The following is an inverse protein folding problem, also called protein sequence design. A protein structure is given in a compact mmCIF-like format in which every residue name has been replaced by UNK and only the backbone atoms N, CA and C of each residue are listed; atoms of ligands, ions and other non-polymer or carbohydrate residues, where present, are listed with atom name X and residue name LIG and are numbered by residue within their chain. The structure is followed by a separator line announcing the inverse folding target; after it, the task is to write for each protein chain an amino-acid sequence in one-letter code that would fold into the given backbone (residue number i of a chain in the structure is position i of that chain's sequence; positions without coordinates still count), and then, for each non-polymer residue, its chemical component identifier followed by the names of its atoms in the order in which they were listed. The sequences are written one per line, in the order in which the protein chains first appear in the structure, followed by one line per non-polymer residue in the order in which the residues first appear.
data_IF_612646084076
#
_entry.id   IF_612646084076
#
_cell.length_a   1.000
_cell.length_b   1.000
_cell.length_c   1.000
_cell.angle_alpha   90.00
_cell.angle_beta   90.00
_cell.angle_gamma   90.00
#
_symmetry.space_group_name_H-M   'P 1'
#
loop_
_entity.id
_entity.type
_entity.pdbx_description
1 polymer ?
#
# COMPACT_ATOMS: atom_id res chain seq x y z
N UNK A 1 -4.08 25.36 -7.24
CA UNK A 1 -4.95 24.84 -6.16
C UNK A 1 -6.21 25.59 -6.16
N UNK A 2 -7.19 24.79 -5.98
CA UNK A 2 -8.75 26.01 -5.41
C UNK A 2 -8.61 25.78 -4.16
N UNK A 3 -9.63 27.12 -3.38
CA UNK A 3 -9.41 27.21 -1.99
C UNK A 3 -9.54 26.30 -0.97
N UNK A 4 -10.24 24.78 -1.60
CA UNK A 4 -10.93 23.56 -0.50
C UNK A 4 -9.31 22.60 -1.20
N UNK A 5 -8.63 22.57 -1.77
CA UNK A 5 -7.69 21.97 -1.94
C UNK A 5 -7.06 21.21 -1.40
N UNK A 6 -7.49 19.82 -0.63
CA UNK A 6 -6.33 19.70 0.62
C UNK A 6 -6.89 18.19 1.34
N UNK A 7 -6.94 17.86 2.48
CA UNK A 7 -7.16 16.93 3.31
C UNK A 7 -7.83 17.81 4.93
N UNK A 8 -8.96 17.83 5.11
CA UNK A 8 -9.59 18.26 5.93
C UNK A 8 -10.19 17.53 6.99
N UNK A 9 -9.64 17.35 8.48
CA UNK A 9 -10.31 16.65 9.68
C UNK A 9 -11.76 17.69 9.61
N UNK A 10 -12.84 16.61 10.17
CA UNK A 10 -13.47 17.53 10.11
C UNK A 10 -14.68 16.89 11.78
N UNK A 11 -14.74 17.89 12.67
CA UNK A 11 -15.01 17.68 13.71
C UNK A 11 -17.02 18.43 14.03
N UNK A 12 -17.48 17.30 14.56
CA UNK A 12 -18.88 17.84 14.64
C UNK A 12 -18.96 19.39 16.23
N UNK A 13 -19.73 19.75 15.82
CA UNK A 13 -19.56 21.25 16.56
C UNK A 13 -21.46 20.99 17.29
N UNK A 14 -22.21 20.86 16.81
CA UNK A 14 -23.53 20.61 17.00
C UNK A 14 -24.48 20.54 15.86
N UNK A 15 -25.56 19.69 16.55
CA UNK A 15 -27.06 19.68 15.48
C UNK A 15 -27.20 17.66 15.72
N UNK A 16 -28.39 17.61 15.01
CA UNK A 16 -28.63 15.86 15.42
C UNK A 16 -27.88 14.79 14.97
N UNK A 17 -26.97 15.39 13.73
CA UNK A 17 -26.50 14.16 12.82
C UNK A 17 -25.58 13.67 14.06
N UNK A 18 -25.58 11.96 13.75
CA UNK A 18 -23.86 11.53 14.53
C UNK A 18 -22.35 12.44 14.78
N UNK A 19 -21.74 12.00 15.44
CA UNK A 19 -20.06 12.57 15.92
C UNK A 19 -19.54 12.01 14.66
N UNK A 20 -18.84 12.58 13.96
CA UNK A 20 -17.87 12.38 13.10
C UNK A 20 -16.59 11.92 13.29
N UNK A 21 -16.47 10.90 13.95
CA UNK A 21 -15.37 10.37 14.75
C UNK A 21 -14.46 9.98 13.60
N UNK A 22 -13.06 10.24 13.46
CA UNK A 22 -12.18 10.23 12.43
C UNK A 22 -12.31 10.39 10.90
N UNK A 23 -13.23 11.39 10.97
CA UNK A 23 -14.02 11.62 9.69
C UNK A 23 -12.93 12.91 8.81
N UNK A 24 -12.42 12.67 7.51
CA UNK A 24 -11.71 13.67 6.64
C UNK A 24 -12.15 13.49 5.39
N UNK A 25 -12.27 14.75 5.04
CA UNK A 25 -12.60 15.34 3.45
C UNK A 25 -11.82 15.33 2.95
N UNK A 26 -11.59 14.54 1.90
CA UNK A 26 -10.02 15.12 0.83
C UNK A 26 -10.61 15.92 -0.48
N UNK A 27 -10.36 16.76 -0.75
CA UNK A 27 -10.69 17.73 -1.98
C UNK A 27 -9.43 18.05 -2.80
N UNK A 28 -10.05 17.99 -4.43
CA UNK A 28 -9.22 18.13 -5.38
C UNK A 28 -9.72 18.52 -6.54
N UNK A 29 -10.13 20.35 -6.86
CA UNK A 29 -10.70 20.67 -7.67
C UNK A 29 -11.78 20.46 -7.47
N UNK A 30 -12.85 20.23 -8.38
CA UNK A 30 -14.12 20.48 -8.35
C UNK A 30 -14.85 18.85 -7.83
N UNK A 31 -14.07 18.04 -7.04
CA UNK A 31 -14.49 16.64 -6.30
C UNK A 31 -13.78 16.29 -5.04
N UNK A 32 -14.65 15.46 -4.19
CA UNK A 32 -13.94 15.13 -2.97
C UNK A 32 -14.75 13.75 -2.64
N UNK A 33 -14.23 13.99 -1.22
CA UNK A 33 -14.69 12.43 -0.65
C UNK A 33 -14.61 12.64 1.00
N UNK A 34 -15.71 12.51 1.42
CA UNK A 34 -15.93 12.48 3.04
C UNK A 34 -15.69 10.49 3.24
N UNK A 35 -14.33 10.48 3.81
CA UNK A 35 -13.81 9.40 4.53
C UNK A 35 -14.12 9.04 6.26
N UNK A 36 -14.61 7.81 6.77
CA UNK A 36 -14.17 7.38 7.54
C UNK A 36 -13.62 6.09 7.61
N UNK A 37 -12.73 6.14 9.38
CA UNK A 37 -11.97 4.54 9.60
C UNK A 37 -13.26 3.55 9.05
N UNK A 38 -12.56 2.61 8.34
CA UNK A 38 -12.95 1.58 7.55
C UNK A 38 -14.58 1.31 7.02
N UNK A 39 -14.96 2.50 6.55
CA UNK A 39 -16.08 2.82 5.85
C UNK A 39 -15.54 3.37 4.04
N UNK A 40 -16.48 2.83 3.22
CA UNK A 40 -15.66 3.41 1.73
C UNK A 40 -15.79 4.58 1.52
N UNK A 41 -15.23 5.77 1.13
CA UNK A 41 -15.78 7.35 0.75
C UNK A 41 -16.60 7.68 0.54
N UNK A 42 -17.45 8.32 0.68
CA UNK A 42 -18.73 9.03 0.43
C UNK A 42 -18.41 10.40 -0.70
N UNK A 43 -18.76 9.97 -2.04
CA UNK A 43 -18.21 11.17 -3.16
C UNK A 43 -18.91 12.55 -2.91
N UNK A 44 -18.64 13.59 -3.09
CA UNK A 44 -19.07 14.69 -3.25
C UNK A 44 -18.59 15.80 -4.75
N UNK A 45 -19.55 16.85 -5.06
CA UNK A 45 -19.00 17.69 -5.98
C UNK A 45 -18.61 19.07 -5.59
N UNK A 46 -17.37 19.68 -5.62
CA UNK A 46 -17.44 21.10 -4.86
C UNK A 46 -17.73 21.97 -5.90
N UNK A 47 -18.54 22.84 -5.55
CA UNK A 47 -18.86 23.68 -6.02
C UNK A 47 -19.29 25.64 -5.44
N UNK A 48 -18.28 25.81 -5.97
CA UNK A 48 -17.28 27.01 -4.38
C UNK A 48 -17.12 26.46 -3.40
N UNK A 49 -17.98 26.95 -2.30
CA UNK A 49 -18.00 26.54 -1.06
C UNK A 49 -18.84 25.64 -0.23
N UNK A 50 -19.30 24.91 -1.51
CA UNK A 50 -20.41 24.31 -1.35
C UNK A 50 -20.27 22.14 -1.39
N UNK A 51 -20.31 21.38 -0.86
CA UNK A 51 -20.00 20.31 -0.99
C UNK A 51 -20.87 19.67 -1.29
N UNK A 52 -21.83 19.21 -2.54
CA UNK A 52 -22.78 18.53 -2.76
C UNK A 52 -23.04 16.91 -3.40
N UNK A 53 -23.51 15.96 -2.27
CA UNK A 53 -23.58 14.87 -2.20
C UNK A 53 -24.61 14.18 -3.46
N UNK A 54 -24.13 13.76 -4.33
CA UNK A 54 -25.14 13.02 -5.26
C UNK A 54 -26.39 12.21 -5.10
N UNK A 55 -26.38 11.87 -3.76
CA UNK A 55 -27.48 10.23 -3.74
C UNK A 55 -28.22 11.29 -2.69
N UNK A 56 -27.87 12.19 -2.04
CA UNK A 56 -28.76 12.77 -0.43
C UNK A 56 -29.46 14.03 -0.41
N UNK A 57 -29.35 14.36 -1.59
CA UNK A 57 -29.98 15.80 -1.42
C UNK A 57 -29.00 16.87 -0.34
N UNK A 58 -28.26 16.34 0.21
CA UNK A 58 -27.29 16.71 1.40
C UNK A 58 -26.35 17.84 0.90
N UNK A 59 -26.54 19.00 1.48
CA UNK A 59 -25.25 20.15 0.86
C UNK A 59 -24.41 20.46 2.11
N UNK A 60 -23.08 20.32 2.47
CA UNK A 60 -22.55 21.25 3.01
C UNK A 60 -21.89 22.24 2.89
N UNK A 61 -22.59 23.59 3.54
CA UNK A 61 -22.13 24.67 3.04
C UNK A 61 -21.06 25.17 4.09
N UNK A 62 -19.54 25.99 3.49
CA UNK A 62 -18.83 26.38 3.90
C UNK A 62 -18.23 27.64 4.57
N UNK A 63 -18.19 28.10 5.68
CA UNK A 63 -17.62 29.43 5.59
C UNK A 63 -16.18 29.34 6.42
N UNK A 64 -15.72 30.51 5.59
CA UNK A 64 -14.00 30.47 6.41
C UNK A 64 -14.04 31.30 7.82
N UNK A 65 -13.29 30.75 8.65
CA UNK A 65 -13.07 30.57 10.16
C UNK A 65 -11.03 30.93 9.75
N UNK A 66 -10.29 31.88 10.26
CA UNK A 66 -8.66 31.89 10.72
C UNK A 66 -8.19 30.28 9.93
N UNK A 67 -8.02 30.10 8.91
CA UNK A 67 -7.09 28.69 8.71
C UNK A 67 -7.83 27.27 8.41
N UNK A 68 -9.23 27.95 8.90
CA UNK A 68 -10.28 26.70 8.80
C UNK A 68 -11.67 27.34 7.97
N UNK A 69 -12.72 25.90 8.27
CA UNK A 69 -14.09 26.17 7.93
C UNK A 69 -14.77 26.00 8.85
N UNK A 70 -15.85 26.74 8.79
CA UNK A 70 -17.10 25.97 9.80
C UNK A 70 -18.19 25.75 8.37
N UNK A 71 -18.94 24.75 8.68
CA UNK A 71 -19.87 23.82 7.74
C UNK A 71 -20.84 23.98 8.32
N UNK A 72 -22.04 24.32 7.50
CA UNK A 72 -23.11 23.74 8.12
C UNK A 72 -24.01 22.68 6.95
N UNK A 73 -24.21 21.40 7.66
CA UNK A 73 -25.17 20.65 6.97
C UNK A 73 -26.46 20.47 7.05
N UNK A 74 -26.80 20.71 5.11
CA UNK A 74 -28.02 20.80 4.88
C UNK A 74 -28.85 19.80 4.02
N UNK A 75 -30.04 19.40 4.83
CA UNK A 75 -30.45 18.57 3.56
C UNK A 75 -32.09 19.52 3.45
N UNK A 76 -32.28 19.56 2.14
CA UNK A 76 -33.82 20.44 1.50
C UNK A 76 -33.88 21.61 1.99
N UNK A 77 -32.37 22.42 2.40
CA UNK A 77 -32.16 23.59 2.73
C UNK A 77 -32.45 23.84 4.18
N UNK A 78 -33.15 22.39 4.97
CA UNK A 78 -33.05 22.71 6.22
C UNK A 78 -31.33 22.41 7.17
N UNK A 79 -31.08 23.12 8.40
CA UNK A 79 -29.70 22.71 8.94
C UNK A 79 -29.84 21.49 9.22
N UNK A 80 -29.17 20.51 9.50
CA UNK A 80 -29.19 19.15 9.88
C UNK A 80 -28.06 19.41 11.36
N UNK A 81 -26.93 20.20 11.69
CA UNK A 81 -25.72 20.37 12.14
C UNK A 81 -25.09 21.28 11.96
N UNK A 82 -23.49 21.70 12.15
CA UNK A 82 -22.97 22.33 12.27
C UNK A 82 -21.58 21.48 12.53
N UNK A 83 -20.29 21.52 11.54
CA UNK A 83 -18.87 21.23 11.88
C UNK A 83 -17.91 22.17 11.55
N UNK A 84 -16.55 21.84 12.24
CA UNK A 84 -15.42 22.17 11.72
C UNK A 84 -14.54 21.60 11.22
N UNK A 85 -14.08 22.04 9.89
CA UNK A 85 -12.51 21.11 9.22
C UNK A 85 -11.75 22.51 9.48
N UNK A 86 -10.91 21.48 9.70
CA UNK A 86 -9.23 22.18 10.04
C UNK A 86 -8.62 21.51 9.01
N UNK A 87 -7.25 22.34 8.56
CA UNK A 87 -6.50 21.33 7.65
C UNK A 87 -5.83 20.57 8.13
N UNK A 88 -5.41 19.17 7.80
CA UNK A 88 -4.94 18.16 8.36
C UNK A 88 -3.31 18.81 7.67
N UNK A 89 -2.17 19.04 8.34
CA UNK A 89 -0.94 19.30 8.49
C UNK A 89 0.01 18.60 7.36
N UNK A 90 0.46 18.79 6.74
CA UNK A 90 0.92 18.11 5.22
C UNK A 90 1.91 16.77 5.51
N UNK A 91 3.03 17.54 6.55
CA UNK A 91 3.08 16.63 7.77
C UNK A 91 2.60 15.56 7.86
N UNK A 92 1.69 15.55 8.63
CA UNK A 92 0.81 14.54 9.12
C UNK A 92 0.09 13.59 8.00
N UNK A 93 -0.15 13.97 6.57
CA UNK A 93 -0.80 13.31 5.44
C UNK A 93 0.47 12.41 5.19
N UNK A 94 2.00 13.24 5.21
CA UNK A 94 2.68 12.68 4.75
C UNK A 94 3.37 11.19 5.49
N UNK A 95 3.15 11.57 6.91
CA UNK A 95 3.41 10.44 7.99
C UNK A 95 2.48 9.07 7.68
N UNK A 96 1.14 9.75 7.70
CA UNK A 96 0.28 8.55 6.94
C UNK A 96 0.12 7.60 5.69
N UNK A 97 1.12 8.15 5.09
CA UNK A 97 1.11 7.77 3.29
C UNK A 97 2.35 6.83 4.00
N UNK A 98 3.42 7.48 4.15
CA UNK A 98 4.77 6.40 4.97
C UNK A 98 4.28 5.45 5.66
N UNK A 99 3.52 5.46 6.96
CA UNK A 99 3.13 4.32 7.33
C UNK A 99 2.39 3.49 6.74
N UNK A 100 1.76 3.84 5.54
CA UNK A 100 0.82 3.17 5.06
C UNK A 100 1.61 1.79 4.45
N UNK A 101 2.75 2.69 3.60
CA UNK A 101 3.71 2.14 2.44
C UNK A 101 5.02 1.10 3.05
N UNK A 102 5.06 1.46 4.25
CA UNK A 102 5.67 0.27 5.15
C UNK A 102 4.79 -0.82 5.85
N UNK A 103 3.62 -0.82 5.89
CA UNK A 103 2.74 -1.60 6.42
C UNK A 103 2.77 -2.73 5.00
N UNK A 104 2.11 -1.87 3.57
CA UNK A 104 1.93 -2.97 2.37
C UNK A 104 3.41 -3.51 2.03
N UNK A 105 4.63 -2.77 2.20
CA UNK A 105 6.13 -3.71 2.12
C UNK A 105 5.90 -4.39 2.97
N UNK A 106 5.64 -4.48 4.64
CA UNK A 106 6.01 -5.84 5.17
C UNK A 106 4.70 -6.82 4.52
N UNK A 107 3.62 -6.47 4.15
CA UNK A 107 2.51 -7.60 3.60
C UNK A 107 2.92 -8.01 2.82
N UNK A 108 3.66 -7.29 1.81
CA UNK A 108 4.26 -7.98 0.71
C UNK A 108 5.42 -9.15 0.82
N UNK A 109 6.71 -8.77 1.61
CA UNK A 109 7.37 -9.74 2.29
C UNK A 109 6.81 -11.07 2.48
N UNK A 110 5.78 -11.05 3.32
CA UNK A 110 5.04 -11.96 3.57
C UNK A 110 4.20 -13.00 3.45
N UNK A 111 3.99 -12.35 1.76
CA UNK A 111 3.57 -13.05 0.58
C UNK A 111 4.56 -14.04 0.02
N UNK A 112 5.42 -12.92 -0.17
CA UNK A 112 6.86 -13.97 -0.66
C UNK A 112 7.37 -14.66 -0.06
N UNK A 113 7.57 -14.63 1.83
CA UNK A 113 8.12 -15.62 2.30
C UNK A 113 7.11 -16.86 2.00
N UNK A 114 5.77 -17.03 1.91
CA UNK A 114 5.15 -18.06 1.32
C UNK A 114 5.29 -18.79 0.08
N UNK A 115 5.85 -17.76 -0.98
CA UNK A 115 5.94 -18.00 -2.26
C UNK A 115 7.85 -18.86 -1.95
N UNK A 116 8.44 -18.67 -1.41
CA UNK A 116 9.72 -18.96 -0.92
C UNK A 116 9.73 -20.13 -0.38
N UNK A 117 8.87 -20.72 0.49
CA UNK A 117 8.35 -21.79 1.01
C UNK A 117 7.82 -22.87 -0.14
N UNK A 118 7.06 -22.50 -1.35
CA UNK A 118 6.53 -23.17 -1.78
C UNK A 118 7.69 -23.34 -2.90
N UNK A 119 8.50 -22.52 -3.59
CA UNK A 119 9.59 -22.88 -4.58
C UNK A 119 10.73 -23.78 -3.62
N UNK A 120 10.84 -23.91 -2.85
CA UNK A 120 12.00 -24.21 -1.99
C UNK A 120 11.42 -25.83 -1.75
N UNK A 121 10.12 -26.31 -1.13
CA UNK A 121 9.60 -27.29 -1.45
C UNK A 121 9.51 -28.54 -2.55
N UNK A 122 9.67 -27.92 -3.65
CA UNK A 122 9.14 -28.21 -4.75
C UNK A 122 10.63 -27.97 -5.91
N UNK A 123 11.63 -27.51 -5.47
CA UNK A 123 12.65 -27.84 -6.27
C UNK A 123 13.93 -28.84 -6.10
N UNK A 124 14.42 -29.82 -6.91
CA UNK A 124 15.37 -30.77 -6.41
C UNK A 124 16.78 -30.39 -6.66
N UNK A 125 16.73 -29.19 -7.11
CA UNK A 125 18.05 -28.47 -8.30
C UNK A 125 19.21 -27.76 -6.86
N UNK A 126 20.36 -28.42 -6.38
CA UNK A 126 21.04 -27.80 -4.91
C UNK A 126 21.45 -26.63 -4.88
N UNK A 127 21.70 -25.98 -6.05
CA UNK A 127 22.55 -24.30 -6.13
C UNK A 127 20.93 -23.68 -6.22
N UNK A 128 19.94 -23.91 -6.29
CA UNK A 128 18.77 -23.13 -6.58
C UNK A 128 18.16 -23.14 -5.23
N UNK A 129 17.96 -24.75 -4.48
CA UNK A 129 17.57 -24.46 -3.42
C UNK A 129 18.06 -23.44 -2.27
N UNK A 130 19.72 -23.38 -2.58
CA UNK A 130 20.56 -22.16 -1.60
C UNK A 130 20.27 -21.42 -1.43
N UNK A 131 20.46 -21.07 -2.55
CA UNK A 131 19.83 -19.23 -3.22
C UNK A 131 19.02 -18.69 -2.70
N UNK A 132 17.63 -19.75 -2.95
CA UNK A 132 16.09 -19.67 -2.29
C UNK A 132 16.31 -19.70 -0.67
N UNK A 133 16.42 -20.66 -0.09
CA UNK A 133 16.99 -20.45 1.35
C UNK A 133 17.84 -19.24 1.87
N UNK A 134 18.87 -18.78 1.07
CA UNK A 134 19.80 -17.58 0.84
C UNK A 134 18.65 -16.18 1.65
N UNK A 135 17.81 -16.12 0.21
CA UNK A 135 17.32 -15.46 -0.07
C UNK A 135 16.04 -15.26 0.96
N UNK A 136 15.51 -16.54 1.41
CA UNK A 136 14.30 -16.05 2.42
C UNK A 136 14.64 -15.43 3.67
N UNK A 137 16.00 -15.98 4.03
CA UNK A 137 16.30 -15.07 5.19
C UNK A 137 16.53 -13.84 5.43
N UNK A 138 16.88 -13.41 3.85
CA UNK A 138 16.87 -11.78 3.94
C UNK A 138 15.67 -11.17 3.55
N UNK A 139 14.25 -11.82 3.42
CA UNK A 139 13.07 -11.17 3.23
C UNK A 139 12.57 -11.72 4.66
N UNK A 140 12.72 -12.42 5.45
CA UNK A 140 12.87 -12.43 6.91
C UNK A 140 13.55 -11.29 7.35
N UNK A 141 14.41 -10.87 7.45
CA UNK A 141 14.92 -9.91 7.98
C UNK A 141 14.16 -8.62 7.58
N UNK A 142 13.75 -7.99 6.39
CA UNK A 142 13.18 -6.97 5.13
C UNK A 142 12.24 -7.09 6.47
N UNK A 143 11.21 -8.44 6.25
CA UNK A 143 9.69 -8.34 7.07
C UNK A 143 10.02 -7.67 8.33
N UNK A 144 11.02 -8.29 8.92
CA UNK A 144 10.93 -7.69 10.48
C UNK A 144 11.58 -6.21 10.22
N UNK A 145 12.42 -5.92 9.91
CA UNK A 145 13.20 -4.42 9.63
C UNK A 145 12.14 -3.52 9.38
N UNK A 146 10.56 -3.59 8.34
CA UNK A 146 9.55 -3.31 8.14
C UNK A 146 8.98 -2.71 9.40
N UNK A 147 8.42 -4.29 10.34
CA UNK A 147 7.72 -4.12 12.30
C UNK A 147 8.59 -3.45 12.93
N UNK A 148 9.80 -2.92 12.96
CA UNK A 148 10.84 -2.24 13.56
C UNK A 148 10.58 -0.45 12.82
N UNK A 149 10.44 -0.65 11.70
CA UNK A 149 9.68 1.23 11.16
C UNK A 149 8.47 1.03 11.64
N UNK A 150 7.36 0.12 11.70
CA UNK A 150 5.94 0.74 12.44
C UNK A 150 6.34 0.88 13.63
N UNK A 151 6.90 0.28 14.54
CA UNK A 151 6.92 0.26 15.59
C UNK A 151 8.03 1.81 15.63
N UNK A 152 8.61 2.02 15.89
CA UNK A 152 9.52 3.59 15.52
C UNK A 152 8.34 4.69 15.33
N UNK A 153 7.01 4.63 14.72
CA UNK A 153 6.32 5.64 14.55
C UNK A 153 5.30 5.27 15.43
N UNK A 154 5.07 4.27 16.57
CA UNK A 154 3.76 3.75 17.46
C UNK A 154 2.86 3.03 16.79
N UNK A 155 3.29 2.55 15.70
CA UNK A 155 2.38 2.37 14.82
C UNK A 155 2.23 0.24 14.90
N UNK A 156 1.72 -0.54 14.55
CA UNK A 156 1.73 -1.72 14.57
C UNK A 156 1.40 -2.46 12.79
N UNK A 157 2.04 -3.63 12.80
CA UNK A 157 1.23 -4.28 10.79
C UNK A 157 0.01 -4.39 11.09
N UNK A 158 -0.63 -4.20 9.91
CA UNK A 158 -2.43 -4.11 10.33
C UNK A 158 -2.29 -5.40 10.10
N UNK A 159 -3.48 -5.72 10.95
CA UNK A 159 -4.45 -7.64 10.88
C UNK A 159 -5.20 -7.03 10.36
N UNK A 160 -5.55 -6.46 9.14
CA UNK A 160 -6.78 -6.63 8.17
C UNK A 160 -6.44 -7.24 6.92
N UNK A 161 -6.92 -7.79 5.97
CA UNK A 161 -6.72 -8.56 5.30
C UNK A 161 -6.59 -7.37 3.63
N UNK A 162 -5.25 -7.27 3.57
CA UNK A 162 -5.33 -6.08 2.39
C UNK A 162 -5.29 -6.40 0.81
N UNK A 163 -6.59 -6.11 0.70
CA UNK A 163 -7.26 -6.79 -0.47
C UNK A 163 -7.23 -5.36 -1.49
N UNK A 164 -6.19 -4.62 -1.61
CA UNK A 164 -5.96 -3.45 -2.04
C UNK A 164 -5.00 -3.42 -3.50
N UNK A 165 -4.86 -3.21 -4.81
CA UNK A 165 -4.45 -2.96 -6.00
C UNK A 165 -3.56 -4.14 -5.95
N UNK A 166 -2.14 -3.82 -5.68
CA UNK A 166 -0.47 -4.23 -5.32
C UNK A 166 -0.41 -6.08 -4.94
N UNK A 167 -1.29 -6.00 -3.94
CA UNK A 167 -1.52 -7.43 -3.33
C UNK A 167 -2.98 -8.52 -3.64
N UNK A 168 -3.76 -7.70 -4.11
CA UNK A 168 -5.01 -8.33 -5.60
C UNK A 168 -4.06 -9.20 -6.74
N UNK A 169 -2.76 -8.07 -7.35
CA UNK A 169 -1.80 -8.54 -8.16
C UNK A 169 -1.03 -9.78 -7.77
N UNK A 170 -0.57 -9.89 -6.94
CA UNK A 170 0.62 -10.60 -6.24
C UNK A 170 -0.92 -11.68 -6.05
N UNK A 171 -1.76 -12.16 -5.09
CA UNK A 171 -2.36 -13.25 -5.12
C UNK A 171 -3.19 -13.72 -6.44
N UNK A 172 -3.17 -13.43 -7.88
CA UNK A 172 -3.13 -13.95 -8.58
C UNK A 172 -1.66 -14.15 -9.49
N UNK A 173 -1.00 -14.35 -8.95
CA UNK A 173 0.25 -15.62 -9.41
C UNK A 173 0.20 -16.89 -8.83
N UNK A 174 0.62 -17.81 -9.65
CA UNK A 174 -0.28 -18.82 -9.91
C UNK A 174 -0.52 -19.85 -8.52
N UNK A 175 -1.41 -19.79 -8.25
CA UNK A 175 -2.35 -20.63 -6.72
C UNK A 175 -2.44 -22.28 -7.50
N UNK A 176 -1.99 -22.47 -8.88
CA UNK A 176 -1.97 -23.78 -9.36
C UNK A 176 -0.50 -24.55 -9.22
N UNK A 177 -0.82 -25.29 -8.17
CA UNK A 177 0.19 -26.42 -7.81
C UNK A 177 0.35 -27.88 -8.28
N UNK A 178 -0.13 -27.34 -9.39
CA UNK A 178 -0.32 -29.07 -10.42
C UNK A 178 -0.12 -28.55 -12.27
N UNK A 179 1.02 -28.51 -12.50
CA UNK A 179 1.78 -28.30 -13.80
C UNK A 179 2.94 -28.77 -14.05
N UNK A 180 3.22 -29.20 -14.85
CA UNK A 180 4.79 -30.50 -14.99
C UNK A 180 5.79 -29.35 -14.74
N UNK A 181 5.60 -27.92 -15.60
CA UNK A 181 7.17 -27.13 -15.14
C UNK A 181 6.91 -26.54 -13.99
N UNK A 182 7.86 -26.44 -13.28
CA UNK A 182 8.12 -26.14 -11.77
C UNK A 182 9.45 -24.93 -11.76
N UNK A 183 10.53 -25.40 -12.31
CA UNK A 183 11.82 -24.79 -12.44
C UNK A 183 11.34 -23.02 -13.11
N UNK A 184 10.79 -23.34 -14.76
CA UNK A 184 11.00 -22.38 -14.86
C UNK A 184 9.37 -21.47 -14.94
N UNK A 185 8.66 -21.69 -14.39
CA UNK A 185 7.49 -21.18 -13.66
C UNK A 185 8.43 -20.16 -12.90
N UNK A 186 8.76 -20.82 -11.92
CA UNK A 186 9.40 -20.65 -10.51
C UNK A 186 10.33 -19.29 -10.74
N UNK A 187 11.45 -19.99 -12.19
CA UNK A 187 12.03 -18.54 -12.08
C UNK A 187 11.37 -17.30 -12.79
N UNK A 188 10.49 -17.40 -13.53
CA UNK A 188 9.30 -16.47 -14.24
C UNK A 188 9.25 -15.61 -13.05
N UNK A 189 8.26 -16.34 -12.05
CA UNK A 189 7.05 -15.89 -11.15
C UNK A 189 8.13 -14.72 -10.30
N UNK A 190 9.32 -15.47 -9.55
CA UNK A 190 10.48 -15.18 -8.76
C UNK A 190 10.85 -13.57 -9.45
N UNK A 191 11.16 -13.42 -10.73
CA UNK A 191 11.83 -12.96 -11.49
C UNK A 191 10.94 -11.75 -11.50
N UNK A 192 9.62 -11.84 -12.13
CA UNK A 192 9.16 -10.55 -11.74
C UNK A 192 8.28 -10.12 -10.65
N UNK A 193 8.80 -11.08 -9.70
CA UNK A 193 8.63 -10.51 -7.86
C UNK A 193 9.41 -9.97 -7.49
N UNK A 194 10.76 -10.01 -7.90
CA UNK A 194 11.69 -9.28 -7.81
C UNK A 194 11.79 -7.71 -7.54
N UNK A 195 11.29 -7.57 -9.38
CA UNK A 195 11.40 -6.59 -9.93
C UNK A 195 9.77 -5.39 -9.32
N UNK A 196 8.85 -6.35 -8.70
CA UNK A 196 7.63 -5.66 -7.93
C UNK A 196 8.50 -5.25 -6.96
N UNK A 197 9.25 -5.68 -5.88
CA UNK A 197 9.53 -5.35 -4.46
C UNK A 197 10.64 -4.02 -4.83
N UNK A 198 11.28 -4.47 -5.78
CA UNK A 198 12.79 -3.14 -6.34
C UNK A 198 11.37 -1.85 -6.46
N UNK A 199 10.36 -1.98 -7.15
CA UNK A 199 9.73 -0.78 -7.54
C UNK A 199 8.71 -0.39 -6.24
N UNK A 200 8.62 -1.03 -5.28
CA UNK A 200 7.40 -0.65 -4.48
C UNK A 200 8.65 0.00 -3.09
N UNK A 201 10.18 -0.85 -2.48
CA UNK A 201 10.90 -0.09 -1.60
C UNK A 201 11.61 1.49 -2.10
N UNK A 202 11.33 1.11 -4.17
CA UNK A 202 11.82 2.41 -4.33
C UNK A 202 11.01 3.47 -3.95
N UNK A 203 9.53 3.13 -4.19
CA UNK A 203 8.62 4.04 -4.06
C UNK A 203 8.65 4.35 -2.13
N UNK A 204 8.66 3.63 -1.93
CA UNK A 204 8.81 3.75 -0.33
C UNK A 204 10.22 4.62 0.33
N UNK A 205 10.87 4.27 -0.28
CA UNK A 205 12.49 5.31 0.29
C UNK A 205 12.52 6.59 -0.48
N UNK A 206 11.37 6.89 -1.23
CA UNK A 206 11.28 7.97 -1.73
C UNK A 206 10.33 9.02 -0.44
N UNK A 207 9.09 8.15 -0.55
CA UNK A 207 8.36 8.80 0.30
C UNK A 207 9.12 8.91 2.11
N UNK A 208 10.03 8.30 2.49
CA UNK A 208 10.44 8.14 3.94
C UNK A 208 11.47 8.93 3.44
N UNK A 209 12.34 10.16 2.78
CA UNK A 209 13.01 10.77 2.27
C UNK A 209 11.90 12.11 2.60
N UNK A 210 11.57 11.98 1.88
CA UNK A 210 9.95 13.47 1.46
C UNK A 210 9.75 13.65 3.16
N UNK A 211 9.83 12.63 3.86
CA UNK A 211 8.92 12.53 5.57
C UNK A 211 10.23 12.31 6.36
N UNK A 212 11.43 13.24 6.07
CA UNK A 212 12.29 12.96 6.92
C UNK A 212 12.67 11.45 7.52
N UNK A 213 11.86 10.66 7.55
CA UNK A 213 12.52 9.30 7.93
C UNK A 213 13.66 8.68 7.12
N UNK A 214 14.96 9.11 7.24
CA UNK A 214 16.44 8.61 7.03
C UNK A 214 16.75 7.11 7.15
N UNK A 215 15.70 6.49 8.02
CA UNK A 215 16.47 5.61 8.80
C UNK A 215 15.42 4.35 7.95
N UNK A 216 14.21 4.87 7.84
CA UNK A 216 13.05 3.88 6.70
C UNK A 216 13.95 3.71 5.47
N UNK A 217 14.56 4.85 4.45
CA UNK A 217 14.86 5.58 3.48
C UNK A 217 16.09 4.77 3.38
N UNK A 218 16.59 4.23 4.42
CA UNK A 218 18.52 3.63 4.20
C UNK A 218 18.06 2.12 4.22
N UNK A 219 16.82 1.64 5.10
CA UNK A 219 16.35 0.24 5.02
C UNK A 219 16.06 -0.01 3.82
N UNK A 220 14.72 0.63 3.33
CA UNK A 220 14.74 0.67 1.89
C UNK A 220 15.62 0.42 0.66
N UNK A 221 16.51 1.24 0.78
CA UNK A 221 18.19 1.17 -0.01
C UNK A 221 18.47 -0.33 -0.16
N UNK A 222 18.66 -0.80 1.39
CA UNK A 222 19.52 -2.18 1.65
C UNK A 222 18.71 -2.98 0.67
N UNK A 223 16.92 -3.10 0.82
CA UNK A 223 16.79 -3.96 1.10
C UNK A 223 16.78 -4.09 -0.80
N UNK A 224 16.45 -3.02 -1.64
CA UNK A 224 16.68 -2.94 -2.84
C UNK A 224 17.81 -3.62 -3.93
N UNK A 225 19.32 -3.38 -2.69
CA UNK A 225 20.30 -4.16 -3.37
C UNK A 225 19.88 -5.46 -3.49
N UNK A 226 19.37 -6.28 -2.23
CA UNK A 226 19.20 -7.45 -1.72
C UNK A 226 18.85 -7.93 -2.91
N UNK A 227 17.43 -7.52 -3.46
CA UNK A 227 16.04 -7.71 -4.51
C UNK A 227 17.10 -7.85 -6.08
N UNK A 228 17.78 -6.46 -5.81
CA UNK A 228 18.72 -6.72 -7.51
C UNK A 228 19.58 -7.86 -7.44
N UNK A 229 20.16 -8.17 -6.32
CA UNK A 229 21.26 -9.33 -6.46
C UNK A 229 20.21 -10.47 -6.82
N UNK A 230 18.91 -10.92 -6.09
CA UNK A 230 18.44 -12.22 -6.53
C UNK A 230 18.13 -12.20 -7.90
N UNK A 231 17.09 -10.86 -8.51
CA UNK A 231 16.91 -10.59 -9.94
C UNK A 231 17.85 -11.21 -10.65
N UNK A 232 19.25 -10.53 -10.26
CA UNK A 232 20.03 -10.88 -11.56
C UNK A 232 20.61 -12.50 -11.10
N UNK A 233 20.29 -12.97 -9.92
CA UNK A 233 20.78 -14.49 -9.73
C UNK A 233 19.94 -15.11 -11.06
N UNK A 234 18.57 -14.84 -10.68
CA UNK A 234 17.58 -15.44 -12.00
C UNK A 234 17.91 -15.38 -13.30
N UNK A 235 18.22 -14.04 -13.56
CA UNK A 235 18.55 -13.47 -15.03
C UNK A 235 19.73 -14.25 -15.71
N UNK A 236 20.97 -14.56 -14.49
CA UNK A 236 21.94 -14.94 -15.49
C UNK A 236 21.88 -16.63 -15.15
N UNK A 237 20.50 -17.08 -14.90
CA UNK A 237 20.44 -18.25 -14.89
C UNK A 237 19.10 -19.25 -15.78
N UNK A 238 19.08 -18.22 -16.69
CA UNK A 238 17.95 -18.80 -17.65
C UNK A 238 17.96 -19.92 -18.59
N UNK A 239 19.28 -20.24 -19.03
CA UNK A 239 19.51 -21.70 -19.66
C UNK A 239 19.05 -22.38 -18.51
N UNK A 240 19.41 -22.59 -17.20
CA UNK A 240 19.80 -23.72 -16.63
C UNK A 240 18.46 -23.94 -16.12
N UNK A 241 17.34 -22.63 -16.34
CA UNK A 241 16.21 -23.03 -15.80
C UNK A 241 15.12 -23.70 -16.42
N UNK A 242 15.96 -23.04 -18.25
CA UNK A 242 14.96 -23.95 -19.53
C UNK A 242 15.42 -25.09 -19.37
N UNK A 243 16.83 -25.96 -19.21
CA UNK A 243 16.92 -27.12 -19.13
C UNK A 243 16.25 -28.00 -17.73
N UNK A 244 15.87 -27.55 -16.84
CA UNK A 244 15.33 -28.22 -16.01
C UNK A 244 13.89 -28.23 -16.35
N UNK A 245 13.52 -26.81 -16.99
CA UNK A 245 11.76 -26.89 -17.50
C UNK A 245 11.73 -28.69 -18.56
N UNK A 246 12.51 -28.71 -19.34
CA UNK A 246 12.51 -29.41 -20.49
C UNK A 246 12.38 -31.05 -19.39
N UNK A 247 14.01 -31.20 -18.97
CA UNK A 247 13.78 -32.17 -18.19
C UNK A 247 12.49 -32.98 -17.28
N UNK A 248 11.88 -31.82 -16.69
CA UNK A 248 10.85 -31.87 -15.95
C UNK A 248 9.38 -32.48 -16.93
N UNK A 249 9.76 -32.15 -18.02
CA UNK A 249 8.32 -32.49 -19.35
C UNK A 249 9.29 -34.05 -19.97
N UNK A 250 10.22 -34.69 -19.73
CA UNK A 250 10.78 -35.64 -19.77
C UNK A 250 11.66 -35.54 -21.26
N UNK A 251 12.01 -34.28 -21.20
CA UNK A 251 13.02 -34.41 -22.63
C UNK A 251 14.53 -34.30 -22.14
N UNK A 252 15.38 -34.77 -22.73
CA UNK A 252 16.63 -34.67 -22.99
C UNK A 252 17.19 -33.72 -23.99
N UNK A 253 17.72 -33.09 -23.42
CA UNK A 253 18.52 -31.63 -23.76
C UNK A 253 20.27 -31.68 -23.68
#
# INVERSE_FOLDING_TARGET
MGELDGVWKVERVSGALPPLHGCVKRIHGTRGTTEFPHVPGLPFEVRGRELHYPLSMFVDKLEPQNGSYLGRSTLLGRELGQFKMRRLDDVAQLKEQLLKHIDEAHAMEQNVLRMLDGMISTTDDPEILDALEHHKMQTQGHADRMVERLEAHDASPSTVKQIGGVIGALAKLPLDLVRGEKAGRNARDGYATEHLEIASYELLRRIAQKAGDEETATAAQEIIEDERAMAKLIEQNWDKFAELSLQEEGITV
#
